data_IF_975767328418
#
_entry.id   IF_975767328418
#
_cell.length_a   1.000
_cell.length_b   1.000
_cell.length_c   1.000
_cell.angle_alpha   90.00
_cell.angle_beta   90.00
_cell.angle_gamma   90.00
#
_symmetry.space_group_name_H-M   'P 1'
#
loop_
_entity.id
_entity.type
_entity.pdbx_description
1 polymer ?
#
# COMPACT_ATOMS: atom_id res chain seq x y z
N UNK A 1 -9.73 -2.30 19.36
CA UNK A 1 -10.15 -3.53 18.72
C UNK A 1 -9.49 -3.30 17.39
N UNK A 2 -9.28 -4.75 16.67
CA UNK A 2 -8.80 -4.51 15.54
C UNK A 2 -10.09 -4.27 14.61
N UNK A 3 -9.43 -3.73 13.33
CA UNK A 3 -10.72 -3.40 12.42
C UNK A 3 -11.56 -4.70 11.96
N UNK A 4 -12.72 -4.78 11.55
CA UNK A 4 -13.10 -6.39 10.95
C UNK A 4 -13.43 -6.19 9.79
N UNK A 5 -12.24 -7.23 9.11
CA UNK A 5 -12.07 -7.33 7.76
C UNK A 5 -12.97 -8.14 6.92
N UNK A 6 -14.06 -8.96 7.62
CA UNK A 6 -14.32 -10.06 7.15
C UNK A 6 -15.22 -9.72 5.51
N UNK A 7 -15.62 -8.92 5.69
CA UNK A 7 -16.70 -8.25 3.96
C UNK A 7 -15.40 -8.33 2.85
N UNK A 8 -14.11 -7.57 3.24
CA UNK A 8 -13.37 -7.49 2.25
C UNK A 8 -13.02 -8.52 1.91
N UNK A 9 -12.40 -9.65 3.05
CA UNK A 9 -11.65 -10.80 2.70
C UNK A 9 -12.72 -11.38 2.08
N UNK A 10 -14.46 -11.85 2.03
CA UNK A 10 -15.19 -12.30 1.46
C UNK A 10 -15.28 -12.44 -0.33
N UNK A 11 -15.20 -10.53 -0.47
CA UNK A 11 -15.33 -10.22 -2.12
C UNK A 11 -13.80 -10.56 -2.19
N UNK A 12 -12.59 -10.66 -1.66
CA UNK A 12 -11.38 -10.98 -2.10
C UNK A 12 -11.49 -12.26 -2.90
N UNK A 13 -11.89 -13.37 -1.90
CA UNK A 13 -11.92 -14.72 -2.33
C UNK A 13 -13.01 -14.90 -3.43
N UNK A 14 -14.26 -14.35 -3.77
CA UNK A 14 -15.17 -14.50 -4.67
C UNK A 14 -14.12 -13.75 -6.19
N UNK A 15 -13.37 -12.97 -6.03
CA UNK A 15 -12.82 -12.14 -7.12
C UNK A 15 -11.79 -12.68 -7.73
N UNK A 16 -11.37 -13.13 -7.09
CA UNK A 16 -9.52 -14.10 -7.40
C UNK A 16 -9.60 -14.51 -8.90
N UNK A 17 -10.13 -15.33 -9.61
CA UNK A 17 -10.81 -15.53 -10.29
C UNK A 17 -11.28 -15.09 -11.62
N UNK A 18 -12.00 -14.01 -10.99
CA UNK A 18 -12.41 -13.48 -12.03
C UNK A 18 -11.60 -12.18 -12.68
N UNK A 19 -10.64 -11.71 -12.58
CA UNK A 19 -9.98 -10.41 -12.44
C UNK A 19 -9.23 -11.03 -13.66
N UNK A 20 -9.02 -9.75 -14.35
CA UNK A 20 -8.88 -10.17 -15.96
C UNK A 20 -7.35 -10.04 -16.04
N UNK A 21 -6.82 -10.77 -16.89
CA UNK A 21 -5.44 -10.83 -17.17
C UNK A 21 -5.27 -9.58 -17.55
N UNK A 22 -4.10 -8.85 -17.21
CA UNK A 22 -3.08 -8.24 -18.20
C UNK A 22 -2.04 -8.13 -18.75
N UNK A 23 -1.83 -7.43 -19.21
CA UNK A 23 -0.22 -7.18 -20.35
C UNK A 23 0.89 -6.74 -19.56
N UNK A 24 2.12 -7.65 -19.80
CA UNK A 24 3.00 -7.05 -19.38
C UNK A 24 3.26 -7.49 -17.33
N UNK A 25 4.47 -7.76 -17.07
CA UNK A 25 5.23 -8.31 -16.14
C UNK A 25 4.09 -8.60 -14.77
N UNK A 26 3.39 -7.10 -14.15
CA UNK A 26 2.38 -7.24 -13.27
C UNK A 26 1.12 -7.51 -14.18
N UNK A 27 0.81 -7.45 -15.18
CA UNK A 27 -0.25 -7.58 -15.68
C UNK A 27 -1.76 -8.31 -15.04
N UNK A 28 -2.71 -7.52 -15.04
CA UNK A 28 -3.37 -8.17 -13.59
C UNK A 28 -3.61 -7.93 -12.19
N UNK A 29 -1.87 -7.41 -11.90
CA UNK A 29 -1.49 -7.37 -10.52
C UNK A 29 -2.20 -5.97 -9.75
N UNK A 30 -3.07 -6.31 -8.26
CA UNK A 30 -3.55 -4.91 -7.70
C UNK A 30 -2.11 -4.33 -7.20
N UNK A 31 -2.03 -3.38 -6.89
CA UNK A 31 -0.16 -3.06 -6.32
C UNK A 31 -1.43 -1.68 -5.55
N UNK A 32 -1.00 -1.52 -4.20
CA UNK A 32 -1.14 -0.40 -3.50
C UNK A 32 0.49 -0.09 -2.85
N UNK A 33 0.61 1.49 -3.15
CA UNK A 33 1.59 1.85 -3.43
C UNK A 33 1.79 3.58 -2.40
N UNK A 34 2.44 3.22 -0.59
CA UNK A 34 1.81 4.07 0.10
C UNK A 34 3.00 5.54 -0.01
N UNK A 35 2.93 6.63 0.20
CA UNK A 35 3.84 7.82 -0.09
C UNK A 35 4.03 7.83 -1.92
N UNK A 36 2.56 7.58 -2.43
CA UNK A 36 2.65 7.49 -4.06
C UNK A 36 2.79 8.79 -4.34
N UNK A 37 2.46 9.93 -3.76
CA UNK A 37 1.93 11.21 -4.60
C UNK A 37 3.34 11.73 -4.81
N UNK A 38 4.56 11.11 -4.64
CA UNK A 38 5.84 12.25 -4.85
C UNK A 38 6.65 11.21 -4.66
N UNK A 39 8.02 11.93 -5.22
CA UNK A 39 9.00 10.59 -5.13
C UNK A 39 9.32 9.40 -5.10
N UNK A 40 10.47 8.63 -4.69
CA UNK A 40 10.55 7.23 -4.66
C UNK A 40 8.88 6.43 -5.02
N UNK A 41 8.10 6.75 -4.11
CA UNK A 41 6.62 5.83 -4.60
C UNK A 41 5.60 6.85 -5.66
N UNK A 42 5.81 7.78 -6.00
CA UNK A 42 5.54 8.01 -7.16
C UNK A 42 6.63 7.38 -8.30
N UNK A 43 7.60 6.86 -8.49
CA UNK A 43 8.19 6.32 -9.11
C UNK A 43 8.06 5.11 -9.50
N UNK A 44 8.58 4.39 -8.38
CA UNK A 44 7.97 2.74 -7.94
C UNK A 44 6.53 2.81 -8.37
N UNK A 45 5.53 3.33 -8.28
CA UNK A 45 3.51 2.99 -8.48
C UNK A 45 3.80 3.12 -10.36
N UNK A 46 4.79 4.57 -10.92
CA UNK A 46 4.62 4.85 -12.24
C UNK A 46 5.33 3.67 -13.02
N UNK A 47 6.58 2.85 -12.52
CA UNK A 47 6.93 1.22 -13.18
C UNK A 47 5.64 0.11 -12.54
N UNK A 48 5.15 -0.01 -12.01
CA UNK A 48 4.33 -1.05 -11.70
C UNK A 48 2.86 -0.80 -12.79
N UNK A 49 2.66 0.33 -13.09
CA UNK A 49 1.52 1.11 -13.85
C UNK A 49 1.93 0.77 -15.43
N UNK A 50 3.41 1.01 -15.82
CA UNK A 50 3.94 0.58 -17.51
C UNK A 50 3.99 -0.91 -17.27
N UNK A 51 4.22 -1.47 -16.29
CA UNK A 51 4.56 -2.81 -16.28
C UNK A 51 3.17 -3.69 -16.61
N UNK A 52 2.02 -2.88 -16.26
CA UNK A 52 0.59 -3.08 -16.31
C UNK A 52 -0.19 -3.61 -15.21
N UNK A 53 0.37 -3.53 -14.10
CA UNK A 53 -0.39 -3.09 -12.64
C UNK A 53 -1.49 -2.40 -12.85
N UNK A 54 -2.51 -2.35 -11.83
CA UNK A 54 -3.54 -1.74 -11.55
C UNK A 54 -3.16 -1.26 -10.17
N UNK A 55 -3.22 0.36 -9.85
CA UNK A 55 -2.04 0.86 -8.95
C UNK A 55 -2.46 1.65 -7.90
N UNK A 56 -3.21 1.71 -6.90
CA UNK A 56 -3.72 2.69 -5.68
C UNK A 56 -2.51 3.41 -5.26
N UNK A 57 -2.16 4.95 -5.49
CA UNK A 57 -1.48 6.50 -5.25
C UNK A 57 -2.27 5.94 -3.83
N UNK A 58 -1.64 5.68 -3.19
CA UNK A 58 -1.77 5.74 -1.09
C UNK A 58 -1.01 7.53 -0.96
N UNK A 59 -1.79 8.04 -0.29
CA UNK A 59 -0.45 9.14 0.38
C UNK A 59 -1.82 9.84 1.32
N UNK A 60 -1.51 10.74 2.40
CA UNK A 60 -1.87 11.98 3.03
C UNK A 60 -1.91 12.77 2.18
N UNK A 61 -1.49 13.32 0.96
CA UNK A 61 -2.19 14.37 0.43
C UNK A 61 -2.66 14.41 -0.96
N UNK A 62 -3.96 13.66 -0.59
CA UNK A 62 -5.03 13.65 -1.01
C UNK A 62 -5.06 14.48 -2.64
N UNK A 63 -4.71 15.83 -2.85
CA UNK A 63 -5.33 16.52 -4.25
C UNK A 63 -4.09 16.29 -4.93
N UNK A 64 -2.58 15.72 -4.33
CA UNK A 64 -1.33 15.47 -5.13
C UNK A 64 -2.01 14.08 -5.60
N UNK A 65 -2.05 13.37 -4.50
CA UNK A 65 -2.19 11.39 -4.87
C UNK A 65 -3.52 11.63 -6.19
N UNK A 66 -4.61 12.44 -6.11
CA UNK A 66 -5.51 12.29 -7.36
C UNK A 66 -4.93 12.95 -8.89
N UNK A 67 -4.11 13.64 -8.87
CA UNK A 67 -3.27 14.21 -9.74
C UNK A 67 -2.81 13.31 -10.30
N UNK A 68 -1.58 12.22 -9.77
CA UNK A 68 -0.98 11.71 -9.98
C UNK A 68 -1.40 10.25 -10.40
N UNK A 69 -2.79 9.92 -10.04
CA UNK A 69 -3.44 9.09 -10.88
C UNK A 69 -4.30 9.62 -11.61
N UNK A 70 -4.69 10.43 -11.73
CA UNK A 70 -5.31 11.33 -13.36
C UNK A 70 -4.41 10.98 -14.25
N UNK A 71 -2.79 11.25 -13.98
CA UNK A 71 -1.45 11.40 -14.95
C UNK A 71 -1.55 9.39 -15.55
N UNK A 72 -1.31 9.28 -15.09
CA UNK A 72 -1.77 7.58 -15.15
C UNK A 72 -2.72 6.87 -15.88
N UNK A 73 -3.57 7.58 -15.58
CA UNK A 73 -5.01 6.86 -16.21
C UNK A 73 -6.01 5.73 -15.76
N UNK A 74 -6.72 5.08 -16.47
CA UNK A 74 -7.99 4.51 -15.81
C UNK A 74 -7.27 3.38 -14.91
N UNK A 75 -6.23 2.77 -15.44
CA UNK A 75 -5.62 1.40 -13.95
C UNK A 75 -4.97 2.04 -12.77
N UNK A 76 -5.10 3.36 -12.16
CA UNK A 76 -4.36 4.08 -11.30
C UNK A 76 -5.85 4.86 -10.65
N UNK A 77 -5.44 4.89 -9.35
CA UNK A 77 -6.84 5.29 -8.41
C UNK A 77 -5.78 5.62 -7.01
N UNK A 78 -6.20 7.15 -7.05
CA UNK A 78 -6.19 7.86 -5.35
C UNK A 78 -6.46 7.46 -4.05
N UNK A 79 -6.15 7.03 -3.26
CA UNK A 79 -6.66 6.90 -1.97
C UNK A 79 -6.09 7.84 -0.95
N UNK A 80 -7.08 8.29 -0.40
CA UNK A 80 -6.18 9.24 1.09
C UNK A 80 -5.64 8.22 2.29
N UNK A 81 -4.63 8.21 3.14
CA UNK A 81 -4.43 7.35 3.74
C UNK A 81 -3.09 8.47 4.96
N UNK A 82 -3.99 8.08 5.86
CA UNK A 82 -2.69 7.96 7.05
C UNK A 82 -1.97 7.05 8.00
N UNK A 83 -0.62 6.42 7.72
CA UNK A 83 -0.21 5.30 7.50
C UNK A 83 -0.29 4.84 8.98
N UNK A 84 0.09 5.77 9.83
CA UNK A 84 -0.44 4.73 11.55
C UNK A 84 -1.40 5.16 12.34
N UNK A 85 -2.58 5.51 11.40
CA UNK A 85 -3.87 5.12 12.16
C UNK A 85 -4.52 3.92 10.94
N UNK A 86 -4.95 3.50 12.01
CA UNK A 86 -5.28 2.47 11.86
C UNK A 86 -6.54 1.53 10.77
N UNK A 87 -7.43 2.57 11.42
CA UNK A 87 -8.83 2.64 10.67
C UNK A 87 -8.75 3.04 9.31
N UNK A 88 -8.01 4.20 8.98
CA UNK A 88 -7.36 4.62 7.66
C UNK A 88 -6.60 4.01 6.81
N UNK A 89 -5.76 3.32 7.44
CA UNK A 89 -5.01 1.84 6.41
C UNK A 89 -5.95 0.76 6.47
N UNK A 90 -7.14 0.38 7.28
CA UNK A 90 -7.55 -0.89 7.35
C UNK A 90 -8.74 -0.28 5.98
N UNK A 91 -9.12 0.95 5.79
CA UNK A 91 -10.51 1.17 4.96
C UNK A 91 -9.59 1.42 3.44
N UNK A 92 -8.32 2.28 3.41
CA UNK A 92 -7.84 1.87 2.40
C UNK A 92 -7.62 0.56 1.57
N UNK A 93 -7.19 -0.37 2.42
CA UNK A 93 -7.03 -1.73 1.88
C UNK A 93 -8.64 -2.09 1.68
N UNK A 94 -9.40 -2.28 2.39
CA UNK A 94 -11.05 -2.30 2.40
C UNK A 94 -11.25 -1.99 0.70
N UNK A 95 -10.98 -0.33 0.93
CA UNK A 95 -11.42 0.34 -0.95
C UNK A 95 -11.40 -0.28 -1.91
N UNK A 96 -9.50 -0.71 -1.55
CA UNK A 96 -8.78 -1.16 -2.64
C UNK A 96 -9.72 -2.67 -3.34
N UNK A 97 -10.00 -3.11 -2.08
CA UNK A 97 -10.83 -4.41 -2.64
C UNK A 97 -12.09 -4.47 -3.09
N UNK A 98 -13.27 -3.19 -2.73
CA UNK A 98 -14.21 -2.92 -2.98
C UNK A 98 -13.69 -1.97 -4.93
N UNK A 99 -13.40 -1.68 -5.11
CA UNK A 99 -12.84 -1.12 -5.96
C UNK A 99 -12.18 -2.45 -6.92
N UNK A 100 -11.31 -3.03 -6.82
CA UNK A 100 -10.94 -3.80 -7.84
C UNK A 100 -11.13 -5.61 -7.96
N UNK A 101 -11.46 -6.10 -6.64
CA UNK A 101 -11.55 -7.35 -6.09
C UNK A 101 -10.31 -7.90 -5.65
N UNK A 102 -9.32 -7.30 -4.47
CA UNK A 102 -8.40 -7.85 -4.61
C UNK A 102 -7.45 -6.90 -4.06
N UNK A 103 -5.97 -7.32 -3.81
CA UNK A 103 -4.75 -6.96 -3.48
C UNK A 103 -3.98 -8.32 -3.76
N UNK A 104 -2.67 -7.83 -4.61
CA UNK A 104 -1.70 -8.76 -5.13
C UNK A 104 -0.11 -8.46 -4.50
N UNK A 105 -0.02 -6.90 -4.45
CA UNK A 105 1.14 -6.30 -4.04
C UNK A 105 1.07 -5.17 -2.84
N UNK A 106 1.55 -5.10 -1.46
CA UNK A 106 1.66 -3.91 -0.41
C UNK A 106 3.01 -3.20 -0.70
N UNK A 107 3.12 -2.01 -1.32
CA UNK A 107 4.54 -1.66 -1.09
C UNK A 107 4.34 -0.27 -0.32
N UNK A 108 4.69 -0.46 1.02
CA UNK A 108 4.83 0.53 1.79
C UNK A 108 6.36 1.36 1.51
N UNK A 109 5.94 2.59 1.67
CA UNK A 109 6.98 3.10 0.97
C UNK A 109 6.77 4.35 1.83
N UNK A 110 5.67 4.51 2.16
CA UNK A 110 5.36 6.08 2.93
C UNK A 110 6.02 6.41 3.93
N UNK A 111 7.29 7.44 4.47
CA UNK A 111 8.41 7.56 5.34
C UNK A 111 8.61 8.82 5.73
N UNK A 112 9.24 9.36 6.55
CA UNK A 112 9.69 10.68 7.13
C UNK A 112 11.31 10.35 7.63
N UNK A 113 11.61 11.60 7.48
CA UNK A 113 12.84 11.93 8.32
C UNK A 113 12.94 13.23 9.05
N UNK A 114 13.27 12.90 10.60
CA UNK A 114 13.94 13.86 11.47
C UNK A 114 15.19 13.62 11.74
N UNK A 115 16.17 13.79 11.59
CA UNK A 115 17.68 13.66 12.24
C UNK A 115 17.72 14.69 13.20
N UNK A 116 18.94 14.69 13.34
CA UNK A 116 19.97 15.71 14.17
C UNK A 116 20.78 15.10 15.44
N UNK A 117 21.82 15.43 16.15
CA UNK A 117 22.46 15.33 17.45
C UNK A 117 21.68 14.34 18.21
N UNK A 118 21.99 12.96 18.89
CA UNK A 118 21.08 12.74 19.96
C UNK A 118 20.92 13.21 21.00
N UNK A 119 21.85 13.99 21.80
CA UNK A 119 21.28 14.87 22.48
C UNK A 119 19.90 16.18 22.04
N UNK A 120 19.98 16.33 21.06
CA UNK A 120 19.31 17.30 20.27
C UNK A 120 17.52 17.04 19.61
N UNK A 121 17.63 15.55 19.47
CA UNK A 121 16.56 14.89 19.22
C UNK A 121 15.35 15.10 19.96
N UNK A 122 14.19 15.96 19.91
CA UNK A 122 13.05 15.77 21.20
C UNK A 122 12.26 14.37 20.55
N UNK A 123 11.45 14.23 22.16
CA UNK A 123 11.07 12.92 22.09
C UNK A 123 9.45 12.50 20.92
N UNK A 124 9.23 13.70 20.77
CA UNK A 124 7.67 13.90 19.87
C UNK A 124 8.64 13.97 18.31
N UNK A 125 9.67 14.13 18.43
CA UNK A 125 10.49 13.94 16.68
C UNK A 125 10.78 12.38 16.51
N UNK A 126 11.23 12.08 17.58
CA UNK A 126 11.49 10.51 17.27
C UNK A 126 10.14 9.76 17.18
N UNK A 127 9.21 9.84 17.93
CA UNK A 127 7.41 9.20 17.86
C UNK A 127 6.85 9.55 16.74
N UNK A 128 7.09 10.89 16.04
CA UNK A 128 6.71 10.55 14.47
C UNK A 128 7.11 9.90 13.63
N UNK A 129 8.66 10.00 13.51
CA UNK A 129 9.28 8.60 12.58
C UNK A 129 9.26 7.48 13.15
N UNK A 130 8.59 7.08 14.35
CA UNK A 130 8.46 5.65 14.67
C UNK A 130 7.20 5.32 14.00
N UNK A 131 6.22 6.28 14.52
CA UNK A 131 5.03 6.21 13.61
C UNK A 131 4.77 5.86 12.59
N UNK A 132 5.29 6.87 11.47
CA UNK A 132 4.83 6.66 10.25
C UNK A 132 5.90 5.45 9.56
N UNK A 133 7.30 5.48 10.09
CA UNK A 133 7.96 4.55 9.38
C UNK A 133 8.16 2.81 9.80
N UNK A 134 7.93 2.68 10.82
CA UNK A 134 7.65 1.69 11.67
C UNK A 134 6.12 1.06 11.57
N UNK A 135 5.44 1.92 12.72
CA UNK A 135 3.74 1.92 12.82
C UNK A 135 3.02 1.31 11.72
N UNK A 136 3.34 2.74 10.78
CA UNK A 136 2.99 2.42 9.76
C UNK A 136 3.04 1.51 9.02
N UNK A 137 4.27 0.81 8.75
CA UNK A 137 4.76 -0.47 7.74
C UNK A 137 3.98 -1.31 8.64
N UNK A 138 3.61 -2.11 9.86
CA UNK A 138 3.34 -2.74 10.51
C UNK A 138 1.90 -2.96 10.14
N UNK A 139 0.90 -1.74 10.21
CA UNK A 139 -0.37 -1.40 9.95
C UNK A 139 -0.67 -2.17 8.20
N UNK A 140 0.39 -1.47 7.31
CA UNK A 140 0.04 -1.84 5.68
C UNK A 140 0.26 -3.01 5.56
N UNK A 141 1.27 -4.11 6.03
CA UNK A 141 1.57 -5.14 6.20
C UNK A 141 0.56 -6.07 7.08
N UNK A 142 -0.04 -5.71 8.33
CA UNK A 142 -1.27 -6.55 8.30
C UNK A 142 -2.46 -6.50 7.71
N UNK A 143 -3.23 -5.36 7.71
CA UNK A 143 -4.24 -5.32 6.42
C UNK A 143 -4.28 -5.85 5.22
N UNK A 144 -2.95 -5.83 4.60
CA UNK A 144 -2.50 -6.61 3.63
C UNK A 144 -2.69 -8.04 3.47
N UNK A 145 -1.66 -8.35 4.52
CA UNK A 145 -2.10 -10.02 4.82
C UNK A 145 -3.25 -10.34 5.18
N UNK A 146 -3.84 -10.39 5.80
CA UNK A 146 -5.42 -10.56 5.82
C UNK A 146 -6.01 -10.58 4.76
N UNK A 147 -6.55 -9.80 3.71
CA UNK A 147 -7.06 -10.13 2.55
C UNK A 147 -6.18 -10.96 1.61
N UNK A 148 -4.53 -11.06 1.65
CA UNK A 148 -3.90 -12.04 0.80
C UNK A 148 -4.02 -13.61 1.17
N UNK A 149 -4.07 -13.85 2.52
CA UNK A 149 -4.73 -14.74 3.45
C UNK A 149 -5.66 -15.62 2.92
N UNK A 150 -6.90 -14.62 2.91
CA UNK A 150 -8.14 -14.96 2.18
C UNK A 150 -8.17 -15.54 0.87
N UNK A 151 -7.02 -14.53 0.11
CA UNK A 151 -7.48 -15.08 -1.52
C UNK A 151 -6.38 -16.03 -1.60
N UNK A 152 -5.27 -16.40 -0.91
CA UNK A 152 -4.64 -17.83 -1.05
C UNK A 152 -5.60 -18.82 -0.61
N UNK A 153 -6.40 -18.73 0.45
CA UNK A 153 -7.28 -20.17 1.21
C UNK A 153 -8.02 -20.55 -0.58
N UNK A 154 -8.59 -19.29 -1.19
CA UNK A 154 -9.54 -19.44 -2.13
C UNK A 154 -8.62 -20.39 -3.57
N UNK A 155 -7.83 -19.45 -3.77
CA UNK A 155 -6.81 -19.75 -4.79
C UNK A 155 -5.27 -20.36 -4.36
N UNK A 156 -4.78 -21.54 -3.96
CA UNK A 156 -3.23 -22.03 -3.26
C UNK A 156 -2.28 -21.91 -4.36
N UNK A 157 -2.60 -21.39 -5.37
CA UNK A 157 -1.35 -21.27 -6.22
C UNK A 157 -1.48 -20.23 -6.78
N UNK A 158 -2.34 -19.38 -6.14
CA UNK A 158 -1.80 -17.41 -6.02
C UNK A 158 -0.70 -16.76 -5.51
N UNK A 159 0.14 -16.26 -5.90
CA UNK A 159 1.37 -15.41 -4.75
C UNK A 159 0.80 -13.93 -4.66
N UNK A 160 1.46 -13.66 -3.52
CA UNK A 160 1.24 -12.23 -2.69
C UNK A 160 2.50 -11.66 -2.49
N UNK A 161 3.06 -10.21 -2.58
CA UNK A 161 3.92 -9.68 -1.71
C UNK A 161 4.05 -8.98 -1.46
N UNK A 162 4.33 -8.14 0.27
CA UNK A 162 4.28 -7.33 0.88
C UNK A 162 6.17 -6.53 0.96
N UNK A 163 6.11 -5.68 0.35
CA UNK A 163 7.17 -5.39 0.01
C UNK A 163 7.46 -3.76 0.79
N UNK A 164 8.37 -3.84 2.14
CA UNK A 164 8.74 -2.42 2.40
C UNK A 164 10.24 -1.44 1.78
N UNK A 165 10.25 -0.40 1.70
CA UNK A 165 11.40 0.64 0.87
C UNK A 165 12.13 0.84 2.16
N UNK A 166 13.35 0.17 2.90
CA UNK A 166 14.18 0.39 3.79
C UNK A 166 15.62 1.25 3.59
N UNK A 167 16.31 1.97 4.14
CA UNK A 167 17.66 2.36 4.45
C UNK A 167 18.54 1.70 4.39
N UNK A 168 19.77 1.94 3.43
CA UNK A 168 20.80 0.91 4.24
C UNK A 168 21.53 1.47 5.04
N UNK A 169 21.53 2.65 5.93
CA UNK A 169 21.85 3.62 7.00
C UNK A 169 21.27 2.19 8.35
N UNK A 170 20.78 1.21 8.38
CA UNK A 170 20.16 0.65 9.26
C UNK A 170 20.99 -0.81 9.40
N UNK A 171 21.61 -0.75 8.08
CA UNK A 171 22.53 -2.08 8.31
C UNK A 171 24.20 -1.57 8.17
N UNK A 172 24.50 -0.44 8.40
CA UNK A 172 26.16 -0.33 8.75
C UNK A 172 26.30 0.25 10.27
#
# INVERSE_FOLDING_TARGET
>A
MSVDMTKWCEIAKQNIHKRPAGQGRMGGKICIVTGAAQGFGKGIAEELYKEGATVVIADMNEPLAKQVAEEFGERAVSIAVNVYDEESVAAMVGKTVELFGGLDLMLSNAGVVRSGPLAQVEKKDFEFVTNINYTGYFLCAKYAAIIMQAQHEADPEATFDIVTLNSKSGLE
#
